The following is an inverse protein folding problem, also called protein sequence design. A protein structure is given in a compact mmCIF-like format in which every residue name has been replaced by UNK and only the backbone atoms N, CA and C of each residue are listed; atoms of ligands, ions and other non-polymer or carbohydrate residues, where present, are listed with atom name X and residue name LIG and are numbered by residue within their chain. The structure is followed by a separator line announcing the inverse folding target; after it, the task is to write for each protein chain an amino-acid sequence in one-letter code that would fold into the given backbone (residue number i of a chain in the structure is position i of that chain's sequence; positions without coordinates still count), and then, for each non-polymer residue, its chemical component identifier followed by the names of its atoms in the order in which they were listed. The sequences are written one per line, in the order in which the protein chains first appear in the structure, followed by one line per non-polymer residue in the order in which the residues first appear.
data_IF_605175110097
#
_entry.id   IF_605175110097
#
_cell.length_a   1.000
_cell.length_b   1.000
_cell.length_c   1.000
_cell.angle_alpha   90.00
_cell.angle_beta   90.00
_cell.angle_gamma   90.00
#
_symmetry.space_group_name_H-M   'P 1'
#
loop_
_entity.id
_entity.type
_entity.pdbx_description
1 polymer ?
#
# COMPACT_ATOMS: atom_id res chain seq x y z
N UNK A 1 11.22 -43.91 -12.97
CA UNK A 1 10.22 -43.81 -11.76
C UNK A 1 9.30 -42.96 -11.92
N UNK A 2 7.99 -43.76 -11.44
CA UNK A 2 6.57 -42.98 -11.97
C UNK A 2 6.45 -41.25 -11.44
N UNK A 3 5.46 -40.62 -12.13
CA UNK A 3 5.45 -39.46 -11.79
C UNK A 3 5.02 -38.92 -10.35
N UNK A 4 6.01 -38.71 -9.25
CA UNK A 4 5.16 -38.29 -8.11
C UNK A 4 4.30 -36.49 -7.91
N UNK A 5 3.29 -36.74 -7.55
CA UNK A 5 2.47 -35.86 -7.84
C UNK A 5 2.76 -35.02 -6.53
N UNK A 6 3.44 -33.73 -6.31
CA UNK A 6 3.73 -32.98 -5.48
C UNK A 6 3.34 -31.83 -5.59
N UNK A 7 2.17 -31.60 -4.42
CA UNK A 7 1.36 -30.07 -4.29
C UNK A 7 1.89 -29.31 -3.21
N UNK A 8 1.82 -27.56 -3.52
CA UNK A 8 2.61 -26.73 -2.66
C UNK A 8 0.76 -25.99 -2.74
N UNK A 9 0.42 -26.02 -1.17
CA UNK A 9 -0.10 -25.52 -0.68
C UNK A 9 -0.33 -24.82 0.07
N UNK A 10 -0.80 -23.68 0.76
CA UNK A 10 -0.93 -22.50 1.84
C UNK A 10 -2.02 -21.61 1.81
N UNK A 11 -1.74 -20.73 3.10
CA UNK A 11 -2.21 -19.59 3.42
C UNK A 11 -1.41 -18.16 3.05
N UNK A 12 -1.92 -17.31 2.34
CA UNK A 12 -1.24 -16.05 2.46
C UNK A 12 -2.06 -15.17 3.30
N UNK A 13 -1.55 -14.46 4.55
CA UNK A 13 -1.97 -13.62 5.42
C UNK A 13 -1.20 -12.13 4.95
N UNK A 14 -1.87 -10.91 5.55
CA UNK A 14 -1.46 -9.88 6.39
C UNK A 14 -0.36 -9.83 7.74
N UNK A 15 0.50 -8.65 7.41
CA UNK A 15 0.95 -8.83 9.10
C UNK A 15 0.33 -8.85 10.17
N UNK A 16 -1.20 -8.85 10.56
CA UNK A 16 -2.14 -9.29 10.92
C UNK A 16 -2.59 -10.37 11.99
N UNK A 17 -1.99 -11.45 10.64
CA UNK A 17 -2.57 -12.77 10.82
C UNK A 17 -4.33 -12.82 10.45
N UNK A 18 -4.72 -11.97 9.14
CA UNK A 18 -5.91 -12.46 7.97
C UNK A 18 -5.39 -12.93 7.16
N UNK A 19 -6.57 -13.86 7.08
CA UNK A 19 -6.38 -14.50 5.58
C UNK A 19 -5.96 -13.78 4.31
N UNK A 20 -5.39 -13.32 3.27
CA UNK A 20 -5.96 -12.91 2.11
C UNK A 20 -6.62 -13.23 0.87
N UNK A 21 -7.94 -12.95 0.65
CA UNK A 21 -8.09 -13.52 -0.59
C UNK A 21 -7.31 -12.71 -1.83
N UNK A 22 -7.38 -13.06 -3.12
CA UNK A 22 -6.98 -12.27 -4.01
C UNK A 22 -5.58 -11.93 -4.30
N UNK A 23 -5.00 -12.58 -3.17
CA UNK A 23 -3.48 -12.43 -3.62
C UNK A 23 -2.75 -13.42 -4.64
N UNK A 24 -1.73 -13.09 -5.53
CA UNK A 24 -0.85 -13.71 -6.82
C UNK A 24 -0.22 -14.35 -6.02
N UNK A 25 0.18 -16.18 -6.63
CA UNK A 25 1.21 -16.74 -5.55
C UNK A 25 1.79 -17.59 -6.82
N UNK A 26 2.99 -16.72 -7.22
CA UNK A 26 3.55 -17.87 -8.51
C UNK A 26 4.63 -18.73 -7.83
N UNK A 27 5.08 -19.73 -8.81
CA UNK A 27 6.40 -20.36 -7.95
C UNK A 27 7.24 -20.71 -9.18
N UNK A 28 8.29 -20.67 -8.85
CA UNK A 28 9.47 -20.78 -9.90
C UNK A 28 10.57 -21.61 -9.47
N UNK A 29 11.15 -22.29 -10.61
CA UNK A 29 12.33 -23.28 -10.58
C UNK A 29 13.39 -23.19 -11.84
N UNK A 30 14.63 -22.94 -11.75
CA UNK A 30 15.00 -22.85 -12.84
C UNK A 30 14.79 -23.77 -13.63
N UNK A 31 14.44 -25.52 -13.71
CA UNK A 31 14.23 -26.24 -14.65
C UNK A 31 12.73 -25.90 -14.94
N UNK A 32 11.35 -25.27 -13.83
CA UNK A 32 10.16 -25.08 -14.39
C UNK A 32 9.52 -23.87 -15.23
N UNK A 33 8.90 -24.49 -16.55
CA UNK A 33 8.92 -23.24 -17.71
C UNK A 33 7.40 -23.77 -18.21
N UNK A 34 6.31 -23.42 -18.34
CA UNK A 34 6.75 -21.77 -17.67
C UNK A 34 6.68 -21.46 -16.37
N UNK A 35 6.85 -20.60 -15.38
CA UNK A 35 6.48 -20.10 -13.97
C UNK A 35 4.58 -20.34 -13.89
N UNK A 36 4.54 -21.31 -12.71
CA UNK A 36 3.09 -21.60 -12.37
C UNK A 36 2.89 -20.29 -11.68
N UNK A 37 1.15 -19.98 -11.31
CA UNK A 37 0.91 -19.02 -11.03
C UNK A 37 -0.31 -19.37 -10.27
N UNK A 38 -0.97 -19.23 -9.01
CA UNK A 38 -2.50 -19.33 -8.74
C UNK A 38 -2.83 -18.10 -8.06
N UNK A 39 -4.21 -17.51 -7.77
CA UNK A 39 -4.52 -16.97 -6.95
C UNK A 39 -5.79 -17.54 -5.77
N UNK A 40 -4.91 -17.00 -4.60
CA UNK A 40 -5.64 -17.59 -3.31
C UNK A 40 -7.08 -17.09 -3.59
N UNK A 41 -8.04 -17.99 -2.73
CA UNK A 41 -9.26 -17.92 -2.52
C UNK A 41 -9.79 -17.11 -1.63
N UNK A 42 -11.31 -17.12 -1.33
CA UNK A 42 -12.15 -16.29 -0.64
C UNK A 42 -11.40 -16.76 1.09
N UNK A 43 -10.92 -18.18 1.07
CA UNK A 43 -10.14 -18.29 2.80
C UNK A 43 -9.27 -17.94 2.70
N UNK A 44 -7.89 -17.06 1.67
CA UNK A 44 -6.83 -16.81 1.58
C UNK A 44 -6.08 -18.26 1.35
N UNK A 45 -6.02 -19.18 0.64
CA UNK A 45 -5.53 -20.27 -0.12
C UNK A 45 -5.35 -20.38 -0.84
N UNK A 46 -4.21 -21.05 -1.26
CA UNK A 46 -3.84 -21.54 -2.29
C UNK A 46 -3.27 -22.82 -2.68
N UNK A 47 -3.77 -23.39 -3.83
CA UNK A 47 -2.92 -24.96 -4.03
C UNK A 47 -1.84 -24.83 -5.81
N UNK A 48 -0.65 -24.97 -5.56
CA UNK A 48 0.00 -25.27 -6.60
C UNK A 48 0.24 -26.36 -7.46
N UNK A 49 0.01 -27.09 -8.46
CA UNK A 49 -0.25 -27.97 -8.14
C UNK A 49 1.50 -28.64 -9.54
N UNK A 50 2.23 -29.55 -9.08
CA UNK A 50 3.28 -29.95 -9.86
C UNK A 50 3.13 -31.33 -10.81
N UNK A 51 2.37 -31.89 -10.16
CA UNK A 51 1.81 -32.86 -11.19
C UNK A 51 1.28 -32.65 -12.66
N UNK A 52 2.51 -33.64 -13.46
CA UNK A 52 2.49 -33.60 -15.07
C UNK A 52 3.87 -32.55 -15.21
N UNK A 53 4.69 -31.88 -14.35
CA UNK A 53 5.98 -31.63 -14.63
C UNK A 53 6.89 -32.15 -13.80
N UNK A 54 6.88 -33.88 -13.59
CA UNK A 54 7.96 -34.38 -12.65
C UNK A 54 9.05 -34.57 -13.35
N UNK A 55 9.53 -34.30 -14.41
CA UNK A 55 10.58 -34.35 -15.56
C UNK A 55 11.13 -33.15 -15.18
N UNK A 56 10.81 -31.90 -14.55
CA UNK A 56 11.49 -30.80 -14.63
C UNK A 56 11.66 -30.62 -13.04
N UNK A 57 11.75 -31.58 -12.29
CA UNK A 57 11.80 -31.21 -11.12
C UNK A 57 12.42 -32.56 -10.21
N UNK A 58 13.02 -32.46 -8.97
CA UNK A 58 13.63 -33.24 -8.04
C UNK A 58 13.20 -33.24 -6.76
N UNK A 59 13.30 -34.43 -5.77
CA UNK A 59 13.24 -34.62 -4.49
C UNK A 59 14.33 -33.71 -4.57
N UNK A 60 14.53 -32.72 -3.42
CA UNK A 60 15.52 -32.18 -3.10
C UNK A 60 16.40 -30.41 -3.44
N UNK A 61 15.00 -30.28 -4.49
CA UNK A 61 15.51 -29.33 -5.61
C UNK A 61 14.59 -28.35 -4.95
N UNK A 62 15.32 -26.72 -4.78
CA UNK A 62 15.24 -25.66 -4.19
C UNK A 62 14.36 -24.63 -5.22
N UNK A 63 12.79 -24.79 -4.82
CA UNK A 63 11.61 -23.71 -5.43
C UNK A 63 12.06 -22.67 -4.61
N UNK A 64 11.35 -21.41 -5.37
CA UNK A 64 11.09 -19.92 -5.00
C UNK A 64 9.70 -19.78 -4.89
N UNK A 65 8.72 -19.59 -3.77
CA UNK A 65 7.42 -18.93 -3.60
C UNK A 65 7.51 -17.48 -3.23
N UNK A 66 6.63 -16.95 -4.41
CA UNK A 66 6.38 -15.71 -4.19
C UNK A 66 4.93 -15.34 -4.42
N UNK A 67 4.49 -14.57 -3.05
CA UNK A 67 2.50 -14.14 -3.22
C UNK A 67 3.00 -12.67 -2.78
N UNK A 68 1.93 -11.91 -3.85
CA UNK A 68 1.87 -10.35 -3.89
C UNK A 68 0.01 -9.95 -3.57
N UNK A 69 0.08 -9.04 -3.33
CA UNK A 69 -0.97 -8.30 -3.50
C UNK A 69 -0.82 -7.08 -3.22
N UNK A 70 -1.73 -6.38 -4.22
CA UNK A 70 -1.27 -4.34 -4.21
C UNK A 70 -1.45 -4.04 -2.57
N UNK A 71 -1.44 -3.08 -2.26
CA UNK A 71 -1.76 -2.90 -0.89
C UNK A 71 -0.62 -3.64 -0.23
N UNK A 72 -0.79 -4.87 -0.24
CA UNK A 72 -0.18 -5.51 1.11
C UNK A 72 1.03 -6.24 0.86
N UNK A 73 1.79 -5.71 0.40
CA UNK A 73 2.91 -5.94 -0.35
C UNK A 73 3.42 -7.04 -1.06
N UNK A 74 4.48 -7.42 -0.37
CA UNK A 74 5.30 -9.26 -1.51
C UNK A 74 5.77 -9.55 -0.65
N UNK A 75 5.69 -11.47 -0.54
CA UNK A 75 6.44 -12.05 0.48
C UNK A 75 7.28 -13.39 -0.60
N UNK A 76 8.75 -13.71 -0.82
CA UNK A 76 9.38 -14.45 -1.49
C UNK A 76 9.75 -15.87 -0.34
N UNK A 77 9.40 -17.17 -0.76
CA UNK A 77 10.04 -17.58 0.71
C UNK A 77 10.40 -18.83 -0.44
N UNK A 78 12.08 -19.48 0.11
CA UNK A 78 12.85 -20.80 -1.07
C UNK A 78 12.39 -21.69 0.14
N UNK A 79 12.22 -22.49 -0.47
CA UNK A 79 11.91 -24.23 0.38
C UNK A 79 12.40 -25.29 -0.59
N UNK A 80 12.38 -26.11 -0.27
CA UNK A 80 13.04 -27.50 -1.05
C UNK A 80 11.77 -28.39 -1.24
N UNK A 81 11.96 -28.97 -2.45
CA UNK A 81 10.81 -30.08 -2.63
C UNK A 81 11.00 -31.52 -2.01
N UNK A 82 10.21 -31.48 -0.63
CA UNK A 82 10.82 -32.93 0.43
C UNK A 82 10.26 -34.05 -0.36
N UNK A 83 9.41 -34.13 -1.30
CA UNK A 83 9.23 -35.78 -2.53
C UNK A 83 8.00 -35.66 -2.58
N UNK A 84 7.41 -36.95 -2.23
CA UNK A 84 6.01 -37.43 -2.89
C UNK A 84 5.08 -36.55 -1.73
N UNK A 85 3.67 -36.28 -1.92
CA UNK A 85 2.84 -36.06 -1.11
C UNK A 85 2.27 -34.57 -0.97
N UNK A 86 3.55 -33.91 -1.33
CA UNK A 86 3.00 -32.39 -1.09
C UNK A 86 3.56 -31.29 0.23
N UNK A 87 3.88 -30.29 0.30
CA UNK A 87 4.37 -29.61 1.17
C UNK A 87 3.18 -28.16 1.16
N UNK A 88 2.91 -27.82 2.83
CA UNK A 88 2.33 -26.50 3.10
C UNK A 88 3.57 -25.59 3.49
N UNK A 89 3.28 -24.23 2.77
CA UNK A 89 3.55 -23.20 2.84
C UNK A 89 3.08 -21.80 2.94
N UNK A 90 3.26 -21.63 4.10
CA UNK A 90 2.07 -20.37 4.95
C UNK A 90 3.08 -18.98 4.71
N UNK A 91 2.87 -17.77 3.98
CA UNK A 91 3.38 -16.64 3.70
C UNK A 91 2.51 -15.29 4.16
N UNK A 92 3.36 -14.61 5.44
CA UNK A 92 2.76 -13.29 5.77
C UNK A 92 3.51 -12.27 5.04
N UNK A 93 2.42 -11.54 3.97
CA UNK A 93 2.83 -10.95 3.40
C UNK A 93 3.12 -9.12 4.31
N UNK A 94 4.28 -9.28 3.93
CA UNK A 94 5.02 -7.77 4.48
C UNK A 94 4.71 -6.63 4.23
N UNK A 95 3.45 -5.76 4.01
CA UNK A 95 4.00 -4.26 3.84
C UNK A 95 5.24 -3.89 3.54
N UNK A 96 5.64 -3.99 2.28
CA UNK A 96 7.16 -3.18 1.95
C UNK A 96 6.36 -1.76 1.58
N UNK A 97 6.72 -1.17 2.93
CA UNK A 97 6.80 0.58 3.22
C UNK A 97 6.98 0.62 1.73
N UNK A 98 5.81 2.15 1.23
CA UNK A 98 5.99 2.51 -0.17
C UNK A 98 7.39 3.63 0.26
N UNK A 99 7.99 3.69 1.15
CA UNK A 99 9.40 4.03 1.05
C UNK A 99 10.62 3.14 0.95
N UNK A 100 10.70 3.23 -0.68
CA UNK A 100 11.93 2.77 -1.57
C UNK A 100 13.09 3.55 -1.38
N UNK A 101 14.20 2.99 -0.37
CA UNK A 101 15.71 3.45 -0.61
C UNK A 101 16.73 3.30 -1.29
N UNK A 102 17.08 3.83 -2.10
CA UNK A 102 18.27 3.32 -3.16
C UNK A 102 19.07 2.89 -2.36
N UNK A 103 19.93 2.22 -2.17
CA UNK A 103 20.86 1.73 -1.41
C UNK A 103 22.09 2.22 -2.24
N UNK A 104 22.76 3.40 -2.12
CA UNK A 104 24.02 4.21 -2.49
C UNK A 104 25.18 4.06 -1.17
N UNK A 105 26.45 3.67 -1.59
CA UNK A 105 27.75 3.34 -0.68
C UNK A 105 28.30 4.66 -0.61
N UNK A 106 28.25 5.49 -1.94
CA UNK A 106 28.61 6.67 -1.63
C UNK A 106 27.29 7.95 -1.31
N UNK A 107 27.68 8.77 -0.12
CA UNK A 107 26.30 9.59 -0.10
C UNK A 107 25.07 9.02 0.93
N UNK A 108 25.77 8.40 1.71
CA UNK A 108 24.68 7.54 3.08
C UNK A 108 24.00 9.36 4.24
N UNK A 109 22.67 9.20 3.12
CA UNK A 109 22.11 10.35 4.40
C UNK A 109 21.31 9.73 5.48
N UNK A 110 21.67 9.88 6.51
CA UNK A 110 20.52 9.89 7.66
C UNK A 110 19.02 10.37 7.80
N UNK A 111 18.72 8.67 7.57
CA UNK A 111 16.93 9.20 7.87
C UNK A 111 17.16 9.45 9.49
N UNK A 112 16.69 10.43 9.61
CA UNK A 112 16.14 11.46 10.90
C UNK A 112 14.64 11.49 10.83
N UNK A 113 13.73 10.30 11.95
CA UNK A 113 12.36 10.59 12.09
C UNK A 113 12.27 11.54 13.60
N UNK A 114 11.94 12.61 13.80
CA UNK A 114 12.31 14.10 14.69
C UNK A 114 10.40 13.63 15.18
N UNK A 115 9.88 12.99 16.40
CA UNK A 115 8.85 12.67 16.51
C UNK A 115 9.11 13.29 18.15
N UNK A 116 8.03 14.12 18.43
CA UNK A 116 8.02 15.24 19.89
C UNK A 116 7.62 13.96 20.66
N UNK A 117 8.27 13.59 21.42
CA UNK A 117 8.25 13.47 22.74
C UNK A 117 7.70 13.98 23.94
N UNK A 118 7.41 15.18 23.97
CA UNK A 118 7.06 16.28 25.16
C UNK A 118 6.09 17.41 24.26
N UNK A 119 4.99 17.55 24.99
CA UNK A 119 4.45 18.53 24.42
C UNK A 119 4.27 19.66 25.34
N UNK A 120 3.92 21.12 25.67
CA UNK A 120 3.76 21.45 26.40
C UNK A 120 4.02 21.09 28.19
N UNK A 121 5.71 20.94 28.06
CA UNK A 121 6.35 20.72 29.32
C UNK A 121 6.11 19.46 29.91
N UNK A 122 5.40 18.67 28.85
CA UNK A 122 4.78 17.08 29.62
C UNK A 122 5.40 16.10 28.61
N UNK A 123 5.39 14.62 28.87
CA UNK A 123 5.84 13.63 28.01
C UNK A 123 4.64 13.46 27.28
N UNK A 124 5.11 12.90 25.97
CA UNK A 124 3.66 12.46 25.39
C UNK A 124 2.97 11.02 25.37
N UNK A 125 2.05 10.41 25.79
CA UNK A 125 1.77 9.32 26.05
C UNK A 125 0.40 8.72 25.31
N UNK A 126 -0.08 7.19 25.58
CA UNK A 126 -0.98 6.74 25.10
C UNK A 126 -1.78 7.80 25.50
N UNK A 127 -2.26 8.12 26.48
CA UNK A 127 -3.54 8.77 27.10
C UNK A 127 -3.56 9.94 26.95
N UNK A 128 -2.25 10.80 26.87
CA UNK A 128 -1.92 12.04 26.38
C UNK A 128 -1.45 12.48 25.33
N UNK A 129 -1.95 12.13 24.23
CA UNK A 129 -1.43 11.80 22.74
C UNK A 129 -1.54 13.48 22.29
N UNK A 130 -0.20 13.65 21.19
CA UNK A 130 0.30 15.20 20.46
C UNK A 130 -1.06 15.70 20.71
N UNK A 131 -1.44 16.77 20.97
CA UNK A 131 -2.68 17.49 20.14
C UNK A 131 -2.73 17.26 18.42
N UNK A 132 -3.45 16.65 17.84
CA UNK A 132 -3.95 17.09 16.56
C UNK A 132 -4.81 17.70 16.17
N UNK A 133 -4.86 19.09 15.37
CA UNK A 133 -5.34 19.93 15.27
C UNK A 133 -6.91 19.67 14.42
N UNK A 134 -7.61 18.90 14.38
CA UNK A 134 -9.16 19.11 14.21
C UNK A 134 -9.78 20.30 13.77
N UNK A 135 -9.13 20.86 14.03
CA UNK A 135 -9.77 22.60 13.79
C UNK A 135 -9.07 23.14 11.92
N UNK A 136 -8.25 22.84 12.20
CA UNK A 136 -7.96 23.11 10.94
C UNK A 136 -7.95 22.16 9.46
N UNK A 137 -9.18 22.64 9.14
CA UNK A 137 -9.85 22.46 7.81
C UNK A 137 -8.26 22.36 6.82
N UNK A 138 -7.67 21.68 6.55
CA UNK A 138 -6.69 21.58 5.70
C UNK A 138 -7.21 22.10 4.37
N UNK A 139 -7.48 23.61 3.86
CA UNK A 139 -8.26 24.15 2.71
C UNK A 139 -7.09 24.09 1.77
N UNK A 140 -5.81 23.53 2.07
CA UNK A 140 -4.76 24.03 0.64
C UNK A 140 -4.71 22.58 0.59
N UNK A 141 -5.26 21.01 0.93
CA UNK A 141 -5.18 19.94 0.72
C UNK A 141 -6.95 19.53 0.38
N UNK A 142 -7.82 20.30 0.23
CA UNK A 142 -9.28 20.27 0.08
C UNK A 142 -9.08 20.98 -1.84
N UNK A 143 -9.06 20.44 -2.48
CA UNK A 143 -8.87 21.34 -3.81
C UNK A 143 -10.57 21.71 -3.66
N UNK A 144 -10.39 23.43 -4.08
CA UNK A 144 -11.73 23.98 -4.67
C UNK A 144 -12.34 22.86 -5.91
N UNK A 145 -13.65 22.47 -5.25
CA UNK A 145 -14.74 21.74 -6.34
C UNK A 145 -15.55 22.58 -7.36
N UNK A 146 -15.57 23.90 -7.52
CA UNK A 146 -15.72 24.79 -8.14
C UNK A 146 -15.28 26.46 -7.86
N UNK A 147 -14.91 26.93 -9.02
CA UNK A 147 -14.73 27.95 -9.42
C UNK A 147 -15.53 28.93 -10.38
N UNK A 148 -16.15 29.92 -9.86
CA UNK A 148 -16.59 31.06 -10.63
C UNK A 148 -15.25 32.41 -11.15
N UNK A 149 -15.49 32.10 -12.95
CA UNK A 149 -14.79 33.35 -13.16
C UNK A 149 -15.79 33.85 -13.92
N UNK A 150 -15.98 34.97 -13.98
CA UNK A 150 -16.64 36.06 -14.97
C UNK A 150 -16.16 37.34 -15.31
N UNK A 151 -14.68 37.57 -14.79
CA UNK A 151 -13.68 38.37 -15.25
C UNK A 151 -13.00 38.13 -16.32
N UNK A 152 -13.00 39.23 -17.31
CA UNK A 152 -12.45 38.89 -18.99
C UNK A 152 -10.68 39.09 -18.70
N UNK A 153 -10.15 38.94 -17.55
CA UNK A 153 -8.62 38.50 -16.93
C UNK A 153 -8.56 36.80 -16.47
N UNK A 154 -9.75 36.26 -16.69
CA UNK A 154 -9.54 34.49 -16.19
C UNK A 154 -9.19 34.23 -14.49
N UNK A 155 -9.43 35.55 -14.31
CA UNK A 155 -9.17 35.68 -12.60
C UNK A 155 -10.47 35.34 -12.01
N UNK A 156 -10.14 34.19 -11.08
CA UNK A 156 -11.20 33.74 -10.30
C UNK A 156 -11.93 34.75 -9.56
N UNK A 157 -13.48 35.13 -9.56
CA UNK A 157 -14.42 35.84 -8.64
C UNK A 157 -14.62 35.27 -7.19
N UNK A 158 -14.80 34.08 -7.21
CA UNK A 158 -14.75 32.98 -6.01
C UNK A 158 -14.85 31.55 -5.92
N UNK A 159 -14.95 31.00 -4.54
CA UNK A 159 -14.53 29.65 -4.70
C UNK A 159 -15.97 29.07 -4.00
N UNK A 160 -16.17 27.65 -4.08
CA UNK A 160 -17.18 27.03 -3.15
C UNK A 160 -15.97 25.41 -2.86
N UNK A 161 -16.19 25.10 -1.84
CA UNK A 161 -16.12 23.66 -1.10
C UNK A 161 -17.29 23.24 -0.65
N UNK A 162 -17.18 22.14 -0.57
CA UNK A 162 -18.54 20.98 -0.15
C UNK A 162 -17.94 20.27 1.02
N UNK A 163 -18.45 20.41 2.41
CA UNK A 163 -17.60 19.61 3.66
C UNK A 163 -19.01 18.78 4.08
N UNK A 164 -18.75 17.71 4.63
CA UNK A 164 -20.08 16.69 4.67
C UNK A 164 -21.30 16.98 4.83
N UNK A 165 -21.08 17.77 3.20
CA UNK A 165 -22.48 18.25 2.71
C UNK A 165 -23.08 19.23 2.66
N UNK A 166 -22.13 20.21 3.50
CA UNK A 166 -22.38 21.73 3.57
C UNK A 166 -21.73 22.23 2.90
N UNK A 167 -22.07 23.61 1.86
CA UNK A 167 -21.11 24.14 1.22
C UNK A 167 -20.82 25.37 2.04
N UNK A 168 -19.56 25.69 1.45
CA UNK A 168 -18.84 27.13 1.88
C UNK A 168 -18.27 27.71 0.61
N UNK A 169 -18.81 28.97 0.42
CA UNK A 169 -18.13 29.92 -0.54
C UNK A 169 -16.96 31.11 0.20
N UNK A 170 -16.04 31.48 -0.79
CA UNK A 170 -15.26 32.06 -0.66
C UNK A 170 -15.01 33.78 -1.60
N UNK A 171 -14.74 35.06 -1.52
CA UNK A 171 -14.98 36.05 -3.00
C UNK A 171 -13.10 36.26 -2.80
N UNK A 172 -12.99 36.58 -3.75
CA UNK A 172 -11.58 37.04 -3.88
C UNK A 172 -11.46 38.33 -4.27
N UNK A 173 -10.80 39.65 -3.76
CA UNK A 173 -10.73 41.00 -4.42
C UNK A 173 -9.65 41.42 -4.82
N UNK A 174 -9.51 42.31 -6.07
CA UNK A 174 -7.72 42.20 -6.62
C UNK A 174 -8.03 44.26 -7.00
N UNK A 175 -6.90 44.50 -6.76
CA UNK A 175 -6.20 45.51 -7.68
C UNK A 175 -5.59 45.26 -8.83
N UNK A 176 -5.32 45.90 -9.63
CA UNK A 176 -4.87 45.79 -10.95
C UNK A 176 -4.40 43.91 -11.76
N UNK A 177 -5.62 43.65 -11.44
CA UNK A 177 -5.34 42.07 -11.61
C UNK A 177 -4.65 41.43 -10.77
N UNK A 178 -4.01 41.80 -9.50
CA UNK A 178 -3.00 41.10 -8.60
C UNK A 178 -4.21 41.07 -7.21
N UNK A 179 -4.54 39.61 -7.06
CA UNK A 179 -5.50 39.76 -5.61
C UNK A 179 -5.02 40.02 -4.74
N UNK A 180 -5.70 41.15 -3.79
CA UNK A 180 -5.37 41.67 -2.23
C UNK A 180 -5.90 41.13 -1.70
N UNK A 181 -7.12 40.68 -1.34
CA UNK A 181 -7.73 39.97 -0.21
C UNK A 181 -8.68 38.83 -0.66
N UNK A 182 -8.41 37.94 0.28
CA UNK A 182 -9.98 37.03 0.04
C UNK A 182 -10.53 37.18 1.47
N UNK A 183 -11.93 37.14 1.32
CA UNK A 183 -13.28 36.58 2.71
C UNK A 183 -12.89 35.83 3.14
N UNK A 184 -13.41 35.86 4.59
CA UNK A 184 -13.46 34.06 5.35
C UNK A 184 -14.73 33.30 4.37
N UNK A 185 -14.42 32.20 4.76
CA UNK A 185 -15.53 31.32 4.42
C UNK A 185 -17.12 31.86 4.67
N UNK A 186 -18.18 31.44 4.01
CA UNK A 186 -19.58 32.19 4.60
C UNK A 186 -20.27 30.27 4.19
N UNK A 187 -20.78 30.06 5.23
CA UNK A 187 -21.43 28.75 5.06
C UNK A 187 -22.86 29.13 4.14
N UNK A 188 -22.87 28.86 3.44
CA UNK A 188 -24.64 28.84 2.21
C UNK A 188 -25.50 28.08 2.72
#
# INVERSE_FOLDING_TARGET
MPVLAHLVSGTVYDIYGTALAGATVTLTHISISPSISETTGSDGKYIINLSGLSSQWSAGDSISITASKTAEGTKTETTTISGAGGQTVNLTLAETSDLNYATNVFNKHNLNFVLLTHYDGEKVTRERPLPVSSSEIDLINNPAHSWVITRGDGQPDSETVVIKGVTYTRTFTYTASIMTARSEWVKQ
#
